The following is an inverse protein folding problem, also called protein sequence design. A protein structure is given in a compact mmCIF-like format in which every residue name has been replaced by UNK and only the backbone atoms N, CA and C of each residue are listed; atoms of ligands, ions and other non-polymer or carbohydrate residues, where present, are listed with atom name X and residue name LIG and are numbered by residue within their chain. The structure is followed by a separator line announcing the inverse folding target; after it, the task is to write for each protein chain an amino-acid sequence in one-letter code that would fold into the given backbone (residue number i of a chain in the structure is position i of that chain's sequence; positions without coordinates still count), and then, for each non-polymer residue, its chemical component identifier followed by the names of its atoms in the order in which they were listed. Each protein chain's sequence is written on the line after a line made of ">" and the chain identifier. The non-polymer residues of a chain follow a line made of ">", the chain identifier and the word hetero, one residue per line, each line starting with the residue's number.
data_IF_724381031488
#
_entry.id   IF_724381031488
#
_cell.length_a   1.000
_cell.length_b   1.000
_cell.length_c   1.000
_cell.angle_alpha   90.00
_cell.angle_beta   90.00
_cell.angle_gamma   90.00
#
_symmetry.space_group_name_H-M   'P 1'
#
loop_
_entity.id
_entity.type
_entity.pdbx_description
1 polymer ?
#
# COMPACT_ATOMS: atom_id res chain seq x y z
N UNK A 1 30.43 32.46 -17.91
CA UNK A 1 30.23 31.21 -18.44
C UNK A 1 28.99 30.83 -17.20
N UNK A 2 27.55 30.77 -17.66
CA UNK A 2 26.61 30.09 -17.16
C UNK A 2 26.88 28.54 -16.91
N UNK A 3 26.69 28.37 -15.69
CA UNK A 3 26.61 27.08 -14.82
C UNK A 3 25.43 26.22 -15.84
N UNK A 4 26.23 25.16 -16.49
CA UNK A 4 25.08 23.85 -16.70
C UNK A 4 24.15 23.50 -15.45
N UNK A 5 23.03 23.77 -15.64
CA UNK A 5 21.96 23.07 -14.58
C UNK A 5 21.23 22.45 -14.64
N UNK A 6 20.70 20.88 -13.93
CA UNK A 6 19.99 19.91 -14.54
C UNK A 6 18.44 20.88 -14.65
N UNK A 7 18.26 22.03 -13.80
CA UNK A 7 16.73 22.69 -13.66
C UNK A 7 16.44 23.13 -14.75
N UNK A 8 17.48 23.84 -15.88
CA UNK A 8 17.38 24.01 -17.56
C UNK A 8 17.28 23.26 -18.56
N UNK A 9 17.14 22.01 -18.57
CA UNK A 9 16.73 20.93 -19.28
C UNK A 9 15.47 20.94 -19.87
N UNK A 10 15.30 20.88 -21.32
CA UNK A 10 13.42 20.52 -21.64
C UNK A 10 13.10 19.50 -20.53
N UNK A 11 11.50 19.62 -20.55
CA UNK A 11 10.55 18.23 -20.07
C UNK A 11 10.95 17.11 -21.13
N UNK A 12 11.47 16.91 -21.89
CA UNK A 12 11.28 15.99 -22.74
C UNK A 12 12.91 15.16 -22.45
N UNK A 13 14.13 15.67 -21.70
CA UNK A 13 14.77 15.13 -21.34
C UNK A 13 14.75 15.22 -20.05
N UNK A 14 14.14 15.77 -19.19
CA UNK A 14 13.84 15.18 -17.91
C UNK A 14 12.83 13.88 -18.50
N UNK A 15 11.86 13.86 -18.96
CA UNK A 15 11.00 12.50 -19.15
C UNK A 15 12.07 11.31 -19.08
N UNK A 16 13.01 11.44 -20.18
CA UNK A 16 14.07 10.51 -21.10
C UNK A 16 14.40 9.97 -19.78
N UNK A 17 15.14 10.86 -18.66
CA UNK A 17 15.97 10.39 -17.45
C UNK A 17 14.68 9.43 -16.80
N UNK A 18 13.93 10.61 -16.33
CA UNK A 18 13.14 9.39 -15.39
C UNK A 18 12.45 7.85 -16.08
N UNK A 19 12.30 8.09 -16.97
CA UNK A 19 11.69 6.81 -17.74
C UNK A 19 13.44 6.01 -18.05
N UNK A 20 14.56 6.41 -17.74
CA UNK A 20 15.70 5.09 -17.47
C UNK A 20 15.95 5.08 -16.43
N UNK A 21 15.62 5.98 -15.19
CA UNK A 21 15.77 5.60 -13.63
C UNK A 21 14.93 4.55 -13.58
N UNK A 22 13.34 4.45 -14.34
CA UNK A 22 12.16 3.26 -14.00
C UNK A 22 12.97 1.71 -14.36
N UNK A 23 13.50 2.04 -15.91
CA UNK A 23 13.77 0.92 -16.35
C UNK A 23 15.17 0.30 -16.07
N UNK A 24 16.15 0.58 -15.29
CA UNK A 24 16.87 0.60 -15.11
C UNK A 24 16.94 -0.10 -13.17
N UNK A 25 15.61 0.08 -12.53
CA UNK A 25 15.70 -0.02 -11.37
C UNK A 25 14.52 -1.33 -11.44
N UNK A 26 13.89 -1.55 -13.35
CA UNK A 26 13.40 -2.47 -12.87
C UNK A 26 13.88 -3.49 -13.31
N UNK A 27 15.01 -3.47 -13.98
CA UNK A 27 16.51 -4.69 -14.46
C UNK A 27 16.82 -5.36 -13.03
N UNK A 28 17.00 -4.78 -12.16
CA UNK A 28 17.62 -5.23 -10.77
C UNK A 28 16.41 -5.79 -10.20
N UNK A 29 15.11 -5.65 -10.59
CA UNK A 29 14.01 -6.37 -9.60
C UNK A 29 13.83 -7.84 -10.07
N UNK A 30 14.09 -8.12 -11.10
CA UNK A 30 14.01 -9.63 -11.91
C UNK A 30 14.59 -10.46 -10.67
N UNK A 31 14.31 -11.26 -10.11
CA UNK A 31 15.14 -12.52 -9.47
C UNK A 31 15.39 -13.18 -9.96
N UNK A 32 16.65 -13.40 -10.18
CA UNK A 32 17.60 -14.32 -10.44
C UNK A 32 16.82 -15.22 -9.99
N UNK A 33 16.62 -16.45 -10.86
CA UNK A 33 16.20 -17.72 -10.35
C UNK A 33 16.79 -18.44 -9.94
N UNK A 34 17.71 -17.96 -9.32
CA UNK A 34 18.78 -18.40 -8.47
C UNK A 34 18.41 -19.43 -7.06
N UNK A 35 18.50 -20.62 -7.21
CA UNK A 35 18.26 -22.04 -6.04
C UNK A 35 19.52 -22.01 -5.21
N UNK A 36 18.92 -22.47 -4.15
CA UNK A 36 19.34 -22.27 -3.04
C UNK A 36 20.25 -21.04 -2.04
N UNK A 37 19.98 -20.98 -0.54
CA UNK A 37 19.54 -22.19 0.25
C UNK A 37 18.85 -21.54 1.59
N UNK A 38 18.52 -22.82 2.25
CA UNK A 38 18.08 -23.13 3.97
C UNK A 38 18.97 -22.33 4.23
N UNK A 39 18.58 -21.42 5.58
CA UNK A 39 19.36 -20.68 6.61
C UNK A 39 19.94 -18.73 6.09
N UNK A 40 18.69 -17.94 6.08
CA UNK A 40 18.57 -16.57 6.93
C UNK A 40 16.74 -16.32 6.70
N UNK A 41 16.23 -16.73 8.16
CA UNK A 41 15.02 -15.94 8.22
C UNK A 41 15.52 -14.50 8.78
N UNK A 42 16.30 -13.64 7.82
CA UNK A 42 15.75 -12.42 7.54
C UNK A 42 14.54 -12.04 6.76
N UNK A 43 13.59 -11.52 6.86
CA UNK A 43 12.90 -11.50 5.90
C UNK A 43 13.30 -10.30 4.76
N UNK A 44 13.63 -10.27 3.26
CA UNK A 44 14.27 -9.49 2.49
C UNK A 44 13.39 -8.59 2.31
N UNK A 45 11.95 -8.51 2.60
CA UNK A 45 11.10 -7.95 2.28
C UNK A 45 10.93 -6.78 2.97
N UNK A 46 11.85 -5.86 3.49
CA UNK A 46 12.23 -4.57 4.34
C UNK A 46 12.27 -3.96 3.64
N UNK A 47 13.50 -3.98 2.22
CA UNK A 47 13.88 -3.29 0.94
C UNK A 47 12.42 -2.57 -0.07
N UNK A 48 11.41 -3.72 0.20
CA UNK A 48 10.40 -3.56 -0.76
C UNK A 48 9.52 -2.38 -0.08
N UNK A 49 9.70 -1.72 1.43
CA UNK A 49 8.33 -0.82 1.49
C UNK A 49 9.44 0.74 1.74
N UNK A 50 10.22 1.37 1.27
CA UNK A 50 10.93 2.30 1.63
C UNK A 50 10.48 2.96 0.23
N UNK A 51 9.68 4.54 1.00
CA UNK A 51 9.15 5.52 0.18
C UNK A 51 10.47 6.17 -0.44
N UNK A 52 12.00 5.84 -0.19
CA UNK A 52 13.36 6.20 -0.26
C UNK A 52 13.44 5.91 -2.27
N UNK A 53 12.62 5.13 -2.60
CA UNK A 53 12.28 4.37 -3.82
C UNK A 53 11.98 5.50 -4.82
N UNK A 54 12.61 5.04 -6.02
CA UNK A 54 11.50 5.19 -7.23
C UNK A 54 10.52 4.83 -7.20
N UNK A 55 9.15 5.77 -7.45
CA UNK A 55 9.16 6.98 -8.21
C UNK A 55 9.14 8.23 -7.11
N UNK A 56 8.87 7.83 -5.86
CA UNK A 56 8.60 8.88 -4.70
C UNK A 56 9.63 9.46 -4.40
N UNK A 57 10.96 9.65 -3.90
CA UNK A 57 12.20 10.06 -3.78
C UNK A 57 12.23 11.36 -5.01
N UNK A 58 12.14 10.87 -5.97
CA UNK A 58 12.05 12.09 -7.47
C UNK A 58 10.91 12.54 -7.45
N UNK A 59 9.97 12.29 -6.69
CA UNK A 59 8.21 13.00 -6.83
C UNK A 59 8.75 13.71 -5.70
N UNK A 60 9.32 13.40 -5.04
CA UNK A 60 9.41 14.39 -3.47
C UNK A 60 10.60 15.49 -3.25
N UNK A 61 11.79 15.14 -4.48
CA UNK A 61 12.55 15.90 -4.41
C UNK A 61 12.66 17.49 -4.86
N UNK A 62 11.47 17.06 -6.79
CA UNK A 62 11.42 18.80 -7.16
C UNK A 62 9.95 18.52 -8.02
N UNK A 63 8.97 18.99 -7.79
CA UNK A 63 7.46 19.31 -8.34
C UNK A 63 6.87 19.18 -9.97
N UNK A 64 8.85 19.61 -10.83
CA UNK A 64 8.36 19.42 -12.24
C UNK A 64 8.74 17.91 -12.71
N UNK A 65 9.61 17.46 -11.57
CA UNK A 65 9.67 15.88 -11.89
C UNK A 65 8.28 15.21 -11.37
N UNK A 66 7.59 15.50 -10.35
CA UNK A 66 6.43 15.21 -9.95
C UNK A 66 5.27 15.19 -11.07
N UNK A 67 5.07 16.16 -11.47
CA UNK A 67 4.16 16.30 -12.65
C UNK A 67 4.58 15.72 -13.66
N UNK A 68 6.07 15.36 -14.08
CA UNK A 68 6.38 14.44 -15.32
C UNK A 68 5.69 13.11 -15.13
N UNK A 69 6.10 12.70 -13.61
CA UNK A 69 5.79 11.13 -13.26
C UNK A 69 4.71 10.97 -13.30
N UNK A 70 3.09 11.99 -13.13
CA UNK A 70 1.98 12.04 -12.94
C UNK A 70 2.02 11.55 -14.44
N UNK A 71 2.14 12.08 -15.28
CA UNK A 71 1.89 11.62 -16.93
C UNK A 71 2.47 9.82 -17.28
N UNK A 72 3.39 9.48 -16.35
CA UNK A 72 3.89 8.11 -16.60
C UNK A 72 2.92 6.75 -15.54
N UNK A 73 2.18 6.28 -15.95
CA UNK A 73 1.48 5.13 -15.00
C UNK A 73 2.28 4.32 -14.44
N UNK A 74 3.30 3.86 -15.48
CA UNK A 74 3.68 2.75 -15.17
C UNK A 74 4.83 2.70 -13.87
N UNK A 75 5.29 4.37 -13.22
CA UNK A 75 5.65 4.36 -12.14
C UNK A 75 4.57 4.07 -10.77
N UNK A 76 3.89 4.03 -10.97
CA UNK A 76 2.46 4.00 -9.98
C UNK A 76 2.06 2.59 -9.98
N UNK A 77 2.56 1.88 -10.71
CA UNK A 77 2.38 0.18 -10.38
C UNK A 77 2.54 -0.54 -8.32
N UNK A 78 3.16 0.36 -7.91
CA UNK A 78 3.45 -0.08 -6.92
C UNK A 78 3.26 1.32 -5.44
N UNK A 79 2.25 1.68 -4.83
CA UNK A 79 2.00 2.45 -4.05
C UNK A 79 2.35 2.49 -2.74
N UNK A 80 2.88 2.97 -2.21
CA UNK A 80 3.42 3.08 -0.84
C UNK A 80 3.59 4.30 0.46
N UNK A 81 2.61 4.21 1.28
CA UNK A 81 2.56 4.67 2.21
C UNK A 81 2.55 4.26 3.08
N UNK A 82 3.73 5.46 4.01
CA UNK A 82 4.52 5.96 5.31
C UNK A 82 3.55 7.02 5.84
N UNK A 83 2.34 6.10 7.43
CA UNK A 83 2.04 6.98 7.95
C UNK A 83 2.20 7.51 9.24
N UNK A 84 3.97 7.12 9.13
CA UNK A 84 4.68 8.29 9.76
C UNK A 84 4.82 9.85 9.40
N UNK A 85 4.08 10.11 8.23
CA UNK A 85 4.63 11.20 7.04
C UNK A 85 3.16 11.68 6.74
N UNK A 86 3.39 12.75 6.41
CA UNK A 86 1.74 13.57 5.86
C UNK A 86 1.46 12.79 4.31
N UNK A 87 0.37 12.29 4.44
CA UNK A 87 -0.19 10.88 3.05
C UNK A 87 -0.65 11.96 1.92
N UNK A 88 -0.78 13.05 2.25
CA UNK A 88 -1.88 13.82 1.09
C UNK A 88 -0.96 13.97 -0.09
N UNK A 89 0.55 14.04 0.16
CA UNK A 89 1.13 14.62 -1.58
C UNK A 89 0.73 13.31 -2.10
N UNK A 90 0.32 11.69 -1.91
CA UNK A 90 0.32 10.88 -2.48
C UNK A 90 -0.54 10.25 -2.73
N UNK A 91 -1.92 10.79 -2.06
CA UNK A 91 -3.03 10.73 -2.24
C UNK A 91 -3.73 10.56 -3.88
N UNK A 92 -3.24 10.67 -4.55
CA UNK A 92 -3.48 10.89 -6.03
C UNK A 92 -3.28 10.45 -7.08
N UNK A 93 -2.03 9.48 -5.98
CA UNK A 93 -1.19 8.26 -6.84
C UNK A 93 -2.32 7.30 -7.77
N UNK A 94 -3.79 6.74 -7.24
CA UNK A 94 -3.78 6.04 -7.82
C UNK A 94 -4.81 6.51 -8.95
N UNK A 95 -4.94 7.79 -9.35
CA UNK A 95 -4.89 8.40 -10.43
C UNK A 95 -4.35 8.52 -11.45
N UNK A 96 -2.73 8.95 -11.28
CA UNK A 96 -1.79 8.91 -12.05
C UNK A 96 -1.82 7.27 -12.18
N UNK A 97 -1.76 6.61 -11.80
CA UNK A 97 -1.89 4.79 -12.22
C UNK A 97 -2.41 4.67 -13.29
N UNK A 98 -3.47 6.11 -13.36
CA UNK A 98 -5.11 5.42 -14.49
C UNK A 98 -6.02 3.85 -14.73
N UNK A 99 -5.36 3.47 -15.17
CA UNK A 99 -6.22 2.17 -16.10
C UNK A 99 -5.41 0.37 -15.55
N UNK A 100 -4.02 1.19 -14.55
CA UNK A 100 -3.75 -0.03 -14.23
C UNK A 100 -4.22 -0.86 -13.67
N UNK A 101 -4.07 -2.15 -13.84
CA UNK A 101 -4.02 -3.36 -13.23
C UNK A 101 -2.89 -4.20 -12.10
N UNK A 102 -3.49 -4.66 -11.31
CA UNK A 102 -2.69 -5.20 -10.39
C UNK A 102 -1.40 -4.67 -9.74
N UNK A 103 -2.14 -3.42 -9.08
CA UNK A 103 -1.28 -2.26 -8.25
C UNK A 103 -0.88 -3.17 -7.14
N UNK A 104 -0.58 -3.10 -6.52
CA UNK A 104 0.37 -3.12 -5.34
C UNK A 104 0.46 -1.97 -3.82
N UNK A 105 -0.42 -2.04 -3.35
CA UNK A 105 -0.31 -1.03 -1.97
C UNK A 105 0.43 -1.81 -1.08
N UNK A 106 1.47 -0.64 -0.40
CA UNK A 106 1.43 -0.80 1.15
C UNK A 106 1.33 0.22 1.97
N UNK A 107 0.89 -0.12 2.82
CA UNK A 107 0.87 0.95 4.16
C UNK A 107 1.45 0.75 5.17
N UNK A 108 2.82 1.35 5.58
CA UNK A 108 3.70 0.66 6.64
C UNK A 108 4.13 2.20 7.70
N UNK A 109 4.60 2.45 8.92
CA UNK A 109 4.82 2.59 9.67
C UNK A 109 6.34 2.85 10.16
N UNK A 110 6.81 3.72 9.92
CA UNK A 110 8.63 4.16 9.86
C UNK A 110 8.75 4.52 11.49
N UNK A 111 7.58 5.06 12.60
CA UNK A 111 7.68 5.50 13.38
C UNK A 111 8.24 4.78 14.47
N UNK A 112 9.10 5.29 15.68
CA UNK A 112 8.87 4.70 16.49
C UNK A 112 7.78 4.26 17.39
N UNK A 113 7.36 3.31 18.10
CA UNK A 113 6.32 2.89 18.68
C UNK A 113 6.10 4.25 19.75
N UNK A 114 7.08 5.25 20.16
CA UNK A 114 7.11 6.31 21.08
C UNK A 114 6.88 7.49 20.88
N UNK A 115 7.10 7.93 19.52
CA UNK A 115 6.96 9.02 18.53
C UNK A 115 5.66 8.91 17.91
N UNK A 116 4.57 7.84 18.11
CA UNK A 116 3.26 8.56 17.44
C UNK A 116 2.20 7.37 18.45
N UNK A 117 1.27 8.38 18.61
CA UNK A 117 -0.01 7.62 18.92
C UNK A 117 -1.00 7.10 18.01
N UNK A 118 -1.98 6.10 19.06
CA UNK A 118 -2.74 5.57 17.77
C UNK A 118 -3.58 6.38 17.32
N UNK A 119 -4.42 7.30 17.86
CA UNK A 119 -5.30 8.66 17.41
C UNK A 119 -4.53 9.53 16.35
N UNK A 120 -3.28 9.41 16.20
CA UNK A 120 -2.73 10.36 14.96
C UNK A 120 -2.18 9.08 13.77
N UNK A 121 -1.83 7.98 14.33
CA UNK A 121 -1.74 6.92 13.04
C UNK A 121 -2.86 7.17 12.46
N UNK A 122 -4.22 6.77 13.11
CA UNK A 122 -5.84 6.60 12.49
C UNK A 122 -5.98 7.85 11.58
N UNK A 123 -5.44 9.06 12.39
CA UNK A 123 -5.96 10.29 11.34
C UNK A 123 -5.12 10.34 9.92
N UNK A 124 -3.30 9.79 10.17
CA UNK A 124 -2.98 9.67 8.91
C UNK A 124 -3.81 8.46 8.38
N UNK A 125 -4.20 7.10 8.63
CA UNK A 125 -4.23 6.11 7.95
C UNK A 125 -5.92 6.32 7.13
N UNK A 126 -6.78 7.14 7.53
CA UNK A 126 -8.02 7.43 7.23
C UNK A 126 -8.38 7.82 5.65
N UNK A 127 -7.44 9.14 5.74
CA UNK A 127 -7.75 9.39 3.87
C UNK A 127 -6.72 8.16 3.29
N UNK A 128 -6.18 7.54 3.38
CA UNK A 128 -5.44 6.48 2.91
C UNK A 128 -6.03 5.01 2.87
N UNK A 129 -7.16 4.88 3.52
CA UNK A 129 -8.13 4.19 3.46
C UNK A 129 -9.32 5.12 1.91
N UNK A 130 -9.87 5.87 2.08
CA UNK A 130 -11.18 6.43 1.55
C UNK A 130 -9.84 6.70 -0.13
N UNK A 131 -8.42 6.64 -0.20
CA UNK A 131 -8.02 6.65 -1.34
C UNK A 131 -7.92 5.43 -2.17
N UNK A 132 -7.93 4.33 -1.12
CA UNK A 132 -7.34 3.15 -1.62
C UNK A 132 -8.69 2.42 -2.26
N UNK A 133 -10.17 2.63 -1.16
CA UNK A 133 -11.08 2.03 -1.46
C UNK A 133 -11.77 1.80 -2.75
N UNK A 134 -11.82 2.75 -3.71
CA UNK A 134 -12.24 2.72 -5.14
C UNK A 134 -11.35 1.82 -5.90
N UNK A 135 -10.17 1.46 -5.38
CA UNK A 135 -9.18 0.84 -6.32
C UNK A 135 -8.67 -0.66 -5.67
N UNK A 136 -9.47 -1.14 -4.95
CA UNK A 136 -9.49 -2.38 -4.41
C UNK A 136 -10.06 -3.37 -5.64
N UNK A 137 -10.46 -3.52 -6.66
CA UNK A 137 -11.06 -3.85 -7.63
C UNK A 137 -9.21 -4.50 -8.77
N UNK A 138 -9.07 -3.40 -8.85
CA UNK A 138 -7.68 -3.70 -9.75
C UNK A 138 -6.19 -3.63 -8.82
N UNK A 139 -6.47 -3.77 -7.60
CA UNK A 139 -4.73 -4.45 -6.66
C UNK A 139 -4.50 -5.56 -6.81
N UNK A 140 -3.55 -6.07 -6.85
CA UNK A 140 -2.46 -7.32 -6.95
C UNK A 140 -2.60 -7.79 -5.19
N UNK A 141 -2.28 -6.84 -4.83
CA UNK A 141 -1.53 -6.82 -3.43
C UNK A 141 -1.87 -5.53 -2.34
N UNK A 142 -2.77 -5.55 -1.30
CA UNK A 142 -2.58 -4.91 -0.06
C UNK A 142 -1.99 -4.75 1.10
N UNK A 143 -1.25 -4.57 1.54
CA UNK A 143 -0.24 -5.17 2.89
C UNK A 143 -0.48 -3.78 3.51
N UNK A 144 -1.05 -3.82 4.77
CA UNK A 144 -1.02 -3.02 6.15
C UNK A 144 -0.30 -3.61 7.24
N UNK A 145 1.07 -2.70 7.76
CA UNK A 145 2.05 -3.18 8.89
C UNK A 145 1.94 -1.52 9.64
N UNK A 146 0.76 -1.64 10.41
CA UNK A 146 0.87 -0.71 11.12
C UNK A 146 1.86 -0.96 12.80
N UNK A 147 1.56 -0.02 13.61
CA UNK A 147 2.06 0.03 14.89
C UNK A 147 0.71 -0.51 15.28
N UNK A 148 -0.52 -0.22 15.40
CA UNK A 148 -1.75 -0.40 16.34
C UNK A 148 -2.84 -1.17 16.20
N UNK A 149 -3.36 -1.76 16.16
CA UNK A 149 -4.66 -2.82 15.51
C UNK A 149 -5.58 -1.73 15.29
N UNK A 150 -6.12 -0.96 16.01
CA UNK A 150 -7.01 -0.08 16.01
C UNK A 150 -6.92 1.20 14.69
N UNK A 151 -5.69 1.73 14.30
CA UNK A 151 -5.83 1.86 13.26
C UNK A 151 -5.47 1.24 11.79
N UNK A 152 -6.21 -0.24 12.11
CA UNK A 152 -5.88 -0.86 10.78
C UNK A 152 -7.75 -0.88 10.25
N UNK A 153 -7.82 -0.95 9.10
CA UNK A 153 -9.21 -0.92 7.87
C UNK A 153 -9.98 -2.38 8.54
N UNK A 154 -10.94 -2.34 9.03
CA UNK A 154 -11.99 -3.57 9.00
C UNK A 154 -11.86 -4.18 7.66
N UNK A 155 -11.29 -6.22 7.89
CA UNK A 155 -11.38 -6.92 6.90
C UNK A 155 -12.39 -6.73 5.76
N UNK A 156 -13.37 -6.32 6.64
CA UNK A 156 -14.74 -6.48 5.45
C UNK A 156 -14.79 -5.01 4.56
N UNK A 157 -14.37 -4.01 4.65
CA UNK A 157 -13.94 -3.24 3.74
C UNK A 157 -13.54 -3.81 2.41
N UNK A 158 -12.83 -4.57 2.53
CA UNK A 158 -12.02 -5.30 1.31
C UNK A 158 -13.07 -6.76 1.21
N UNK A 159 -13.55 -7.53 1.63
CA UNK A 159 -14.00 -8.59 1.53
C UNK A 159 -15.53 -8.46 1.35
N UNK A 160 -16.08 -7.20 1.12
CA UNK A 160 -17.40 -6.54 0.83
C UNK A 160 -17.45 -6.19 -0.56
N UNK A 161 -16.42 -6.34 -1.33
CA UNK A 161 -16.71 -5.99 -2.71
C UNK A 161 -15.42 -6.60 -3.69
N UNK A 162 -15.90 -7.14 -4.91
CA UNK A 162 -14.97 -7.80 -5.79
C UNK A 162 -13.82 -7.42 -6.10
N UNK A 163 -12.76 -8.05 -5.71
CA UNK A 163 -11.16 -8.00 -6.09
C UNK A 163 -11.02 -8.88 -7.05
N UNK A 164 -11.10 -9.00 -8.32
CA UNK A 164 -10.77 -10.33 -9.18
C UNK A 164 -9.12 -10.34 -9.14
N UNK A 165 -8.29 -9.49 -9.01
CA UNK A 165 -7.26 -9.10 -9.43
C UNK A 165 -6.43 -9.22 -8.10
N UNK A 166 -7.11 -9.52 -6.74
CA UNK A 166 -6.30 -9.51 -5.20
C UNK A 166 -6.04 -11.08 -5.09
N UNK A 167 -4.50 -10.94 -4.92
CA UNK A 167 -3.58 -11.99 -4.90
C UNK A 167 -2.76 -11.95 -3.21
N UNK A 168 -3.05 -10.81 -2.78
CA UNK A 168 -2.72 -10.50 -1.04
C UNK A 168 -3.35 -9.60 -0.40
N UNK A 169 -3.99 -9.76 0.43
CA UNK A 169 -4.20 -9.02 1.45
C UNK A 169 -3.76 -8.94 2.78
N UNK A 170 -3.51 -8.42 3.41
CA UNK A 170 -2.36 -8.58 4.32
C UNK A 170 -2.55 -7.37 5.70
N UNK A 171 -3.35 -7.42 7.07
CA UNK A 171 -3.59 -6.55 8.03
C UNK A 171 -2.64 -6.85 9.05
N UNK A 172 -1.64 -6.13 9.48
CA UNK A 172 -0.53 -6.31 10.27
C UNK A 172 -0.37 -4.95 11.12
N UNK A 173 -0.23 -5.72 12.23
CA UNK A 173 0.21 -4.68 13.38
C UNK A 173 1.20 -5.24 14.88
N UNK A 174 1.62 -4.18 15.44
CA UNK A 174 2.74 -4.38 16.11
C UNK A 174 2.41 -4.73 17.32
N UNK A 175 0.93 -3.55 17.86
CA UNK A 175 0.37 -3.97 18.91
C UNK A 175 -0.99 -3.64 19.07
N UNK A 176 -1.49 -4.72 19.74
CA UNK A 176 -2.97 -4.81 19.91
C UNK A 176 -3.56 -4.47 20.92
N UNK A 177 -4.34 -2.91 20.50
CA UNK A 177 -5.09 -2.21 21.38
C UNK A 177 -6.78 -1.72 21.05
N UNK A 178 -7.18 -2.88 20.39
CA UNK A 178 -8.73 -3.16 20.05
C UNK A 178 -9.38 -2.91 21.20
N UNK A 179 -10.21 -1.96 21.56
CA UNK A 179 -11.28 -1.85 22.86
C UNK A 179 -12.76 -2.74 22.23
N UNK A 180 -12.91 -4.13 22.51
CA UNK A 180 -13.85 -4.88 22.38
C UNK A 180 -15.20 -3.78 22.50
N UNK A 181 -15.21 -2.35 23.70
CA UNK A 181 -16.61 -2.11 23.74
C UNK A 181 -16.89 -1.07 23.12
N UNK A 182 -15.62 -0.72 21.94
CA UNK A 182 -15.95 0.29 21.00
C UNK A 182 -16.37 -0.39 19.84
N UNK A 183 -16.31 -1.22 19.38
CA UNK A 183 -16.25 -2.31 18.12
C UNK A 183 -18.23 -2.16 18.19
N UNK A 184 -18.46 -1.43 17.52
CA UNK A 184 -19.94 -1.31 17.00
C UNK A 184 -20.52 -3.42 16.39
N UNK A 185 -21.18 -3.52 16.44
CA UNK A 185 -21.67 -5.06 16.06
C UNK A 185 -22.12 -4.63 14.90
N UNK A 186 -21.52 -5.08 13.61
CA UNK A 186 -22.09 -4.97 12.51
C UNK A 186 -23.62 -5.37 12.05
N UNK A 187 -24.38 -4.49 12.05
CA UNK A 187 -25.72 -5.16 12.34
C UNK A 187 -26.48 -5.58 10.82
N UNK A 188 -25.74 -5.34 9.79
CA UNK A 188 -26.23 -6.19 8.77
C UNK A 188 -25.29 -7.23 8.39
N UNK A 189 -26.46 -8.50 7.87
CA UNK A 189 -25.57 -9.14 7.00
C UNK A 189 -25.24 -8.98 6.09
N UNK A 190 -24.15 -8.68 5.61
CA UNK A 190 -23.48 -8.52 4.51
C UNK A 190 -22.84 -10.20 4.04
N UNK A 191 -23.08 -10.19 2.63
CA UNK A 191 -22.82 -11.85 2.42
C UNK A 191 -21.54 -10.82 1.86
N UNK A 192 -20.48 -11.77 2.16
CA UNK A 192 -18.87 -11.44 1.65
C UNK A 192 -18.83 -11.67 0.27
N UNK A 193 -18.08 -10.57 -0.68
CA UNK A 193 -18.60 -10.85 -1.94
C UNK A 193 -17.40 -12.29 -2.54
N UNK A 194 -18.71 -12.88 -3.00
CA UNK A 194 -18.07 -14.46 -3.15
C UNK A 194 -16.61 -14.46 -4.53
N UNK A 195 -16.02 -13.69 -4.90
CA UNK A 195 -14.85 -13.81 -5.97
C UNK A 195 -14.08 -12.95 -5.35
N UNK A 196 -13.03 -13.76 -4.86
CA UNK A 196 -11.31 -13.35 -4.99
C UNK A 196 -10.71 -14.81 -5.49
N UNK A 197 -10.81 -15.10 -6.82
CA UNK A 197 -10.32 -16.19 -7.09
C UNK A 197 -8.82 -16.14 -7.78
N UNK A 198 -8.50 -15.50 -7.16
CA UNK A 198 -6.41 -15.27 -7.03
C UNK A 198 -6.18 -14.77 -5.34
N UNK A 199 -6.80 -14.95 -4.64
CA UNK A 199 -6.76 -14.46 -2.95
C UNK A 199 -5.64 -15.86 -2.65
N UNK A 200 -4.15 -15.79 -2.90
CA UNK A 200 -3.46 -16.85 -1.91
C UNK A 200 -3.12 -16.64 -1.08
N UNK A 201 -3.32 -15.17 -0.43
CA UNK A 201 -2.24 -15.04 0.97
C UNK A 201 -3.54 -13.77 1.79
N UNK A 202 -3.88 -14.51 2.92
CA UNK A 202 -4.94 -13.60 3.50
C UNK A 202 -3.96 -13.76 5.36
N UNK A 203 -3.21 -12.30 5.69
CA UNK A 203 -2.95 -12.29 6.77
C UNK A 203 -3.64 -11.08 7.79
N UNK A 204 -4.23 -11.46 8.96
CA UNK A 204 -5.04 -10.78 9.51
C UNK A 204 -4.63 -11.31 10.81
N UNK A 205 -5.05 -9.76 11.84
CA UNK A 205 -4.76 -9.94 13.59
C UNK A 205 -5.54 -11.25 13.97
N UNK A 206 -5.11 -11.76 15.16
CA UNK A 206 -5.93 -13.13 15.76
C UNK A 206 -7.85 -12.21 15.55
N UNK A 207 -7.89 -10.66 16.30
CA UNK A 207 -9.42 -9.88 16.60
C UNK A 207 -10.50 -10.05 15.73
N UNK A 208 -9.33 -9.28 14.56
CA UNK A 208 -9.80 -9.48 13.12
C UNK A 208 -10.44 -11.01 12.64
N UNK A 209 -9.58 -11.92 12.46
CA UNK A 209 -9.66 -12.88 11.93
C UNK A 209 -11.21 -13.67 12.96
N UNK A 210 -10.73 -13.91 14.26
CA UNK A 210 -12.23 -14.00 14.81
C UNK A 210 -13.42 -13.09 14.57
N UNK A 211 -13.43 -12.03 14.85
CA UNK A 211 -14.85 -11.20 14.32
C UNK A 211 -15.60 -11.32 12.53
N UNK A 212 -14.30 -12.02 11.96
CA UNK A 212 -14.81 -12.37 10.66
C UNK A 212 -15.86 -13.69 10.51
N UNK A 213 -14.96 -14.41 11.67
CA UNK A 213 -15.77 -15.90 11.43
C UNK A 213 -16.75 -15.62 12.99
N UNK A 214 -16.98 -14.94 13.50
CA UNK A 214 -18.17 -14.65 14.52
C UNK A 214 -19.77 -14.20 13.44
N UNK A 215 -19.25 -13.43 12.97
CA UNK A 215 -20.44 -12.56 12.14
C UNK A 215 -20.43 -13.47 10.46
N UNK A 216 -19.48 -14.14 10.24
CA UNK A 216 -19.83 -14.99 8.78
C UNK A 216 -21.11 -16.16 9.31
N UNK A 217 -20.81 -16.48 10.84
CA UNK A 217 -21.95 -18.23 11.22
C UNK A 217 -23.03 -16.82 11.10
N UNK A 218 -22.82 -16.05 11.78
CA UNK A 218 -24.43 -15.41 11.76
C UNK A 218 -25.14 -15.20 10.22
N UNK A 219 -24.54 -15.52 9.36
CA UNK A 219 -25.48 -15.20 7.88
C UNK A 219 -26.04 -16.47 7.73
N UNK A 220 -25.50 -17.61 8.25
CA UNK A 220 -25.94 -18.97 7.91
C UNK A 220 -27.25 -19.66 8.20
N UNK A 221 -28.12 -18.90 9.18
CA UNK A 221 -29.34 -19.21 9.43
C UNK A 221 -30.50 -18.56 8.89
#
# INVERSE_FOLDING_TARGET
>A
MEKASIYSLPVELHTIILKLLYSSRQSIRKPERSRSSLDSYIPIENEAHDPSLFPYNVATAWKVWRNILTGIPECWSRIVFDVARNPELFLEAFAWAKDAIGIQVVVFNSSQIEDMTSAEELRHMWPIFRAVMPHVPRCKSIVYNTLYSSSLPPPTMFLLQEAPHLEELSLECIIDNIDLNKVQPVTRKRLLCASFPKLSTLSLTGFWFFYLIYHAKSGLL
#
